data_IF_780432368563
#
_entry.id   IF_780432368563
#
_cell.length_a   1.000
_cell.length_b   1.000
_cell.length_c   1.000
_cell.angle_alpha   90.00
_cell.angle_beta   90.00
_cell.angle_gamma   90.00
#
_symmetry.space_group_name_H-M   'P 1'
#
loop_
_entity.id
_entity.type
_entity.pdbx_description
1 polymer ?
#
# COMPACT_ATOMS: atom_id res chain seq x y z
N UNK A 1 0.86 -9.73 15.50
CA UNK A 1 -0.30 -8.90 15.81
C UNK A 1 -1.28 -8.43 16.62
N UNK A 2 -2.15 -10.23 17.21
CA UNK A 2 -2.77 -10.29 18.25
C UNK A 2 -1.79 -10.55 19.36
N UNK A 3 -2.17 -10.25 20.76
CA UNK A 3 -1.01 -11.32 21.70
C UNK A 3 -1.68 -12.30 22.38
N UNK A 4 -1.05 -13.33 22.58
CA UNK A 4 -1.39 -14.28 23.08
C UNK A 4 -2.67 -14.66 23.80
N UNK A 5 -2.50 -13.87 24.42
CA UNK A 5 -4.12 -13.86 25.87
C UNK A 5 -5.22 -13.62 24.97
N UNK A 6 -5.32 -12.50 23.86
CA UNK A 6 -6.52 -11.95 22.94
C UNK A 6 -6.97 -13.45 22.02
N UNK A 7 -5.79 -14.00 21.30
CA UNK A 7 -6.00 -15.16 20.73
C UNK A 7 -6.06 -16.57 20.99
N UNK A 8 -6.03 -16.61 22.76
CA UNK A 8 -6.67 -17.79 23.37
C UNK A 8 -8.21 -17.40 23.96
N UNK A 9 -8.60 -15.80 23.54
CA UNK A 9 -10.30 -15.67 24.11
C UNK A 9 -11.24 -15.69 22.40
N UNK A 10 -10.27 -15.97 21.32
CA UNK A 10 -10.73 -16.24 20.18
C UNK A 10 -11.29 -15.03 19.39
N UNK A 11 -10.05 -13.90 19.84
CA UNK A 11 -10.53 -12.64 18.57
C UNK A 11 -9.59 -12.80 17.53
N UNK A 12 -10.10 -12.44 16.61
CA UNK A 12 -8.86 -12.65 15.62
C UNK A 12 -9.00 -10.78 14.83
N UNK A 13 -8.10 -10.22 13.95
CA UNK A 13 -7.69 -8.90 13.24
C UNK A 13 -8.07 -9.63 11.95
N UNK A 14 -9.26 -8.29 11.54
CA UNK A 14 -9.44 -8.44 9.98
C UNK A 14 -8.56 -6.87 9.49
N UNK A 15 -8.68 -7.11 8.17
CA UNK A 15 -7.89 -5.85 7.58
C UNK A 15 -8.71 -5.53 6.08
N UNK A 16 -9.13 -4.50 5.97
CA UNK A 16 -10.32 -4.61 5.02
C UNK A 16 -9.95 -3.07 3.89
N UNK A 17 -9.60 -3.18 2.76
CA UNK A 17 -9.25 -2.18 1.84
C UNK A 17 -10.81 -1.44 1.35
N UNK A 18 -10.71 -0.30 1.43
CA UNK A 18 -11.65 0.26 0.67
C UNK A 18 -10.98 0.85 -0.60
N UNK A 19 -11.01 -0.08 -2.14
CA UNK A 19 -10.68 0.52 -3.02
C UNK A 19 -11.56 1.79 -3.66
N UNK A 20 -10.51 3.10 -4.60
CA UNK A 20 -11.42 4.36 -4.83
C UNK A 20 -11.50 5.37 -3.90
N UNK A 21 -10.54 5.12 -2.98
CA UNK A 21 -10.47 6.49 -1.92
C UNK A 21 -10.00 7.62 -2.57
N UNK A 22 -10.34 8.81 -3.59
CA UNK A 22 -9.06 9.69 -3.94
C UNK A 22 -8.89 10.38 -3.09
N UNK A 23 -7.67 10.48 -2.76
CA UNK A 23 -7.33 11.03 -1.45
C UNK A 23 -7.80 12.86 -2.03
N UNK A 24 -8.32 13.36 -3.16
CA UNK A 24 -8.71 14.70 -3.10
C UNK A 24 -9.79 15.11 -2.18
N UNK A 25 -10.71 14.35 -2.12
CA UNK A 25 -11.43 14.08 -0.87
C UNK A 25 -11.53 14.34 0.26
N UNK A 26 -10.00 13.65 0.88
CA UNK A 26 -9.66 13.74 2.25
C UNK A 26 -8.73 15.42 2.47
N UNK A 27 -8.41 15.75 1.58
CA UNK A 27 -6.97 16.78 1.50
C UNK A 27 -7.78 18.02 2.55
N UNK A 28 -8.87 18.40 2.23
CA UNK A 28 -9.13 19.18 2.66
C UNK A 28 -10.15 19.15 4.28
N UNK A 29 -10.40 17.96 4.67
CA UNK A 29 -10.82 18.10 5.89
C UNK A 29 -10.63 16.40 6.12
N UNK A 30 -9.39 15.69 6.75
CA UNK A 30 -8.96 14.55 6.34
C UNK A 30 -10.17 13.79 7.51
N UNK A 31 -9.82 14.51 8.88
CA UNK A 31 -10.30 13.53 10.53
C UNK A 31 -12.35 13.69 9.83
N UNK A 32 -12.98 14.73 9.39
CA UNK A 32 -14.17 14.77 9.33
C UNK A 32 -14.55 13.48 8.16
N UNK A 33 -14.13 13.43 6.54
CA UNK A 33 -13.73 12.64 5.62
C UNK A 33 -13.63 10.89 6.10
N UNK A 34 -12.54 10.61 6.97
CA UNK A 34 -12.25 9.66 7.29
C UNK A 34 -13.64 8.92 8.18
N UNK A 35 -14.03 9.53 8.94
CA UNK A 35 -15.07 9.21 9.84
C UNK A 35 -16.77 8.93 9.48
N UNK A 36 -16.50 9.87 8.13
CA UNK A 36 -17.56 9.43 6.99
C UNK A 36 -17.68 8.17 6.35
N UNK A 37 -16.28 8.18 5.83
CA UNK A 37 -15.81 6.71 5.37
C UNK A 37 -15.87 5.44 5.34
N UNK A 38 -15.22 5.21 7.28
CA UNK A 38 -15.35 4.38 7.77
C UNK A 38 -17.11 3.95 8.04
N UNK A 39 -17.55 5.33 8.88
CA UNK A 39 -19.44 4.79 8.77
C UNK A 39 -19.67 4.25 7.71
N UNK A 40 -19.47 4.70 6.88
CA UNK A 40 -20.26 4.28 5.21
C UNK A 40 -19.76 3.16 4.98
N UNK A 41 -18.44 2.79 4.83
CA UNK A 41 -17.85 1.34 4.86
C UNK A 41 -18.62 -0.09 5.60
N UNK A 42 -18.74 0.26 7.14
CA UNK A 42 -19.08 -0.52 7.86
C UNK A 42 -20.81 -0.90 7.74
N UNK A 43 -21.75 0.77 7.49
CA UNK A 43 -22.56 0.43 6.82
C UNK A 43 -22.86 -0.34 5.04
N UNK A 44 -22.26 -0.56 4.80
CA UNK A 44 -21.97 -1.23 3.31
C UNK A 44 -22.00 -2.89 3.44
N UNK A 45 -20.86 -3.12 4.37
CA UNK A 45 -20.49 -4.89 5.09
C UNK A 45 -21.68 -5.18 5.77
N UNK A 46 -22.16 -4.40 6.79
CA UNK A 46 -23.50 -4.65 7.50
C UNK A 46 -24.89 -5.10 6.60
N UNK A 47 -25.18 -4.68 5.45
CA UNK A 47 -25.64 -4.88 4.09
C UNK A 47 -25.95 -6.77 4.10
N UNK A 48 -24.76 -7.25 4.21
CA UNK A 48 -24.24 -8.41 3.96
C UNK A 48 -24.28 -9.68 5.12
N UNK A 49 -23.84 -8.80 6.48
CA UNK A 49 -24.26 -10.08 7.57
C UNK A 49 -25.18 -9.83 8.46
N UNK A 50 -24.95 -11.42 9.27
CA UNK A 50 -26.66 -11.38 9.72
C UNK A 50 -26.56 -10.90 11.08
N UNK A 51 -25.96 -10.46 11.69
CA UNK A 51 -25.85 -9.29 12.66
C UNK A 51 -24.82 -8.10 12.63
N UNK A 52 -24.92 -6.81 12.94
CA UNK A 52 -24.10 -5.45 12.97
C UNK A 52 -22.70 -6.15 13.04
N UNK A 53 -21.96 -5.79 12.27
CA UNK A 53 -20.10 -5.99 12.79
C UNK A 53 -19.92 -5.40 13.97
N UNK A 54 -20.57 -4.35 14.88
CA UNK A 54 -20.40 -3.52 15.87
C UNK A 54 -20.43 -4.45 17.01
N UNK A 55 -21.49 -5.33 16.64
CA UNK A 55 -21.57 -6.22 17.93
C UNK A 55 -20.20 -7.17 17.62
N UNK A 56 -19.64 -7.54 16.94
CA UNK A 56 -18.86 -8.63 16.69
C UNK A 56 -17.25 -8.09 17.59
N UNK A 57 -17.18 -6.94 17.59
CA UNK A 57 -15.82 -5.90 17.51
C UNK A 57 -15.77 -5.84 19.08
N UNK A 58 -13.89 -6.50 19.43
CA UNK A 58 -13.38 -5.89 20.68
C UNK A 58 -13.67 -4.64 21.23
N UNK A 59 -14.08 -4.26 22.34
CA UNK A 59 -13.98 -2.97 23.13
C UNK A 59 -12.52 -2.27 23.76
N UNK A 60 -12.02 -1.39 23.51
CA UNK A 60 -10.75 -0.82 23.69
C UNK A 60 -10.86 -0.15 25.16
N UNK A 61 -9.48 -0.03 25.64
CA UNK A 61 -9.35 0.22 27.47
C UNK A 61 -10.32 2.00 27.29
N UNK A 62 -10.49 2.44 26.53
CA UNK A 62 -11.03 3.87 26.42
C UNK A 62 -12.60 3.58 26.24
N UNK A 63 -13.07 2.44 26.06
CA UNK A 63 -14.54 2.29 26.02
C UNK A 63 -15.00 2.35 24.73
N UNK A 64 -14.13 2.89 23.57
CA UNK A 64 -14.30 2.38 21.85
C UNK A 64 -14.06 1.63 21.32
N UNK A 65 -14.74 1.35 20.24
CA UNK A 65 -14.78 -0.07 19.56
C UNK A 65 -13.06 -0.23 18.81
N UNK A 66 -12.95 -1.63 19.02
CA UNK A 66 -11.38 -1.46 18.18
C UNK A 66 -11.24 -1.47 16.60
N UNK A 67 -11.43 -0.62 15.83
CA UNK A 67 -11.38 -0.33 14.64
C UNK A 67 -10.55 1.08 14.36
N UNK A 68 -9.64 0.85 13.35
CA UNK A 68 -8.88 2.31 12.92
C UNK A 68 -9.02 1.81 11.19
N UNK A 69 -9.59 3.01 11.27
CA UNK A 69 -9.46 3.79 9.71
C UNK A 69 -8.26 4.34 9.10
N UNK A 70 -7.54 4.21 8.16
CA UNK A 70 -6.61 5.10 7.39
C UNK A 70 -7.04 5.33 5.90
N UNK A 71 -7.01 6.91 5.64
CA UNK A 71 -7.41 7.59 4.91
C UNK A 71 -5.87 7.47 3.59
N UNK A 72 -5.80 7.50 2.33
CA UNK A 72 -5.00 8.44 1.65
C UNK A 72 -4.06 8.96 2.30
N UNK A 73 -4.72 10.52 2.74
CA UNK A 73 -3.74 11.10 3.64
C UNK A 73 -3.20 10.60 4.74
N UNK A 74 -3.44 9.90 5.67
CA UNK A 74 -3.05 9.27 6.67
C UNK A 74 -1.41 8.35 6.03
N UNK A 75 -2.56 7.78 4.98
CA UNK A 75 -1.07 7.04 4.21
C UNK A 75 0.26 7.92 3.67
N UNK A 76 -0.08 8.68 2.94
CA UNK A 76 1.15 9.84 2.75
C UNK A 76 1.58 10.22 4.13
N UNK A 77 1.19 10.76 4.59
CA UNK A 77 1.89 11.16 5.83
C UNK A 77 2.36 10.58 6.82
N UNK A 78 2.14 8.95 7.31
CA UNK A 78 2.89 8.15 7.62
C UNK A 78 3.56 6.94 6.96
N UNK A 79 3.69 6.91 5.75
CA UNK A 79 4.70 6.41 5.20
C UNK A 79 5.11 7.11 3.51
N UNK A 80 4.72 8.14 3.44
CA UNK A 80 5.82 8.67 2.10
C UNK A 80 5.05 8.63 0.80
N UNK A 81 4.11 7.45 1.25
CA UNK A 81 2.91 7.25 -0.10
C UNK A 81 2.18 8.20 -1.02
N UNK A 82 2.77 8.91 -2.02
CA UNK A 82 2.11 9.83 -2.72
C UNK A 82 0.59 9.66 -3.07
N UNK A 83 0.36 10.79 -2.16
CA UNK A 83 -1.12 10.13 -2.34
C UNK A 83 -2.19 9.26 -2.22
N UNK A 84 -1.27 8.40 -1.10
CA UNK A 84 -1.48 7.65 -0.15
C UNK A 84 -1.88 6.18 -1.37
N UNK A 85 -1.12 6.24 -2.72
CA UNK A 85 -0.97 5.34 -3.73
C UNK A 85 -0.39 4.18 -2.94
N UNK A 86 -0.66 2.83 -2.26
CA UNK A 86 -0.55 1.92 -1.74
C UNK A 86 0.37 0.96 -3.22
N UNK A 87 0.16 1.39 -4.52
CA UNK A 87 1.16 0.35 -5.73
C UNK A 87 1.91 1.23 -5.65
N UNK A 88 1.87 2.89 -5.56
CA UNK A 88 3.16 3.80 -5.74
C UNK A 88 3.62 3.91 -6.86
N UNK A 89 3.12 3.32 -7.98
CA UNK A 89 2.71 3.62 -9.62
C UNK A 89 1.32 2.91 -10.29
N UNK A 90 1.32 3.39 -11.20
CA UNK A 90 0.22 2.42 -12.04
C UNK A 90 1.23 1.08 -12.33
N UNK A 91 0.69 -0.11 -12.56
CA UNK A 91 0.98 -1.61 -12.93
C UNK A 91 1.29 -1.10 -14.50
N UNK A 92 2.52 -1.75 -14.64
CA UNK A 92 3.36 -1.59 -16.10
C UNK A 92 2.99 -2.73 -16.75
N UNK A 93 2.76 -3.22 -17.85
CA UNK A 93 3.13 -4.30 -18.79
C UNK A 93 5.25 -4.84 -18.13
N UNK A 94 4.53 -6.56 -18.43
CA UNK A 94 6.13 -7.25 -17.85
C UNK A 94 6.92 -7.01 -19.45
N UNK A 95 6.95 -6.30 -20.49
CA UNK A 95 7.28 -6.69 -21.97
C UNK A 95 7.74 -4.68 -21.82
N UNK A 96 8.90 -4.05 -22.73
CA UNK A 96 8.94 -3.43 -23.24
C UNK A 96 8.06 -2.57 -24.20
N UNK A 97 7.67 -1.69 -23.97
CA UNK A 97 6.36 -0.88 -24.71
C UNK A 97 6.68 -0.12 -25.27
N UNK A 98 8.25 0.45 -25.56
CA UNK A 98 8.92 1.00 -26.27
C UNK A 98 10.02 0.62 -26.71
N UNK A 99 11.20 0.90 -28.21
CA UNK A 99 11.83 0.59 -28.50
C UNK A 99 13.16 1.05 -27.56
N UNK A 100 13.20 2.61 -26.57
CA UNK A 100 14.05 2.45 -25.95
C UNK A 100 14.44 1.65 -24.48
N UNK A 101 13.07 1.02 -24.18
CA UNK A 101 13.01 0.36 -23.21
C UNK A 101 13.62 -1.21 -23.00
N UNK A 102 13.59 -1.21 -24.48
CA UNK A 102 14.03 -2.51 -24.95
C UNK A 102 15.64 -3.00 -24.38
N UNK A 103 16.04 -3.95 -23.81
CA UNK A 103 17.34 -4.07 -22.85
C UNK A 103 17.29 -3.64 -21.25
N UNK A 104 16.89 -2.76 -21.20
CA UNK A 104 16.72 -1.91 -19.68
C UNK A 104 16.18 -2.86 -19.17
N UNK A 105 16.88 -2.63 -17.35
CA UNK A 105 16.53 -3.64 -15.99
C UNK A 105 14.91 -2.88 -15.98
N UNK A 106 14.56 -0.99 -16.21
CA UNK A 106 13.92 -0.80 -15.66
C UNK A 106 14.00 -0.19 -14.44
N UNK A 107 14.58 0.15 -13.86
CA UNK A 107 15.31 0.47 -12.94
C UNK A 107 16.59 1.47 -12.52
N UNK A 108 16.92 1.87 -13.72
CA UNK A 108 17.68 2.92 -14.62
C UNK A 108 16.77 4.60 -14.15
N UNK A 109 17.96 5.65 -13.86
CA UNK A 109 17.75 7.00 -13.60
C UNK A 109 18.71 7.80 -14.48
N UNK A 110 18.19 8.73 -14.08
CA UNK A 110 18.93 10.42 -15.00
C UNK A 110 20.40 10.08 -14.39
N UNK A 111 20.71 9.94 -13.02
CA UNK A 111 21.95 9.37 -12.27
C UNK A 111 22.49 8.24 -12.42
N UNK A 112 23.77 8.11 -12.59
CA UNK A 112 24.61 6.67 -13.38
C UNK A 112 24.83 5.87 -12.24
N UNK A 113 24.29 6.07 -11.12
CA UNK A 113 24.87 5.62 -9.46
C UNK A 113 23.65 5.27 -8.77
N UNK A 114 22.35 5.69 -9.61
CA UNK A 114 21.10 5.78 -8.40
C UNK A 114 19.92 4.83 -9.41
N UNK A 115 19.56 3.71 -7.92
CA UNK A 115 18.56 2.96 -9.23
C UNK A 115 17.32 2.55 -8.53
N UNK A 116 16.19 2.53 -9.21
CA UNK A 116 14.66 2.28 -8.54
C UNK A 116 14.77 0.99 -7.95
N UNK A 117 14.70 0.36 -6.93
CA UNK A 117 14.10 -0.93 -6.17
C UNK A 117 13.10 -0.93 -5.52
N UNK A 118 11.98 -0.02 -5.02
CA UNK A 118 10.73 0.11 -4.86
C UNK A 118 9.31 -0.07 -5.60
N UNK A 119 8.53 -0.14 -5.62
CA UNK A 119 7.51 -0.60 -6.14
C UNK A 119 6.91 0.77 -7.05
N UNK A 120 7.31 1.52 -7.17
CA UNK A 120 7.06 2.20 -8.02
C UNK A 120 8.38 2.78 -9.52
N UNK A 121 9.07 1.37 -9.28
CA UNK A 121 9.94 1.11 -10.28
C UNK A 121 8.87 0.51 -11.78
N UNK A 122 9.37 0.70 -12.52
CA UNK A 122 9.33 -0.03 -13.88
C UNK A 122 8.76 -1.66 -13.73
N UNK A 123 7.71 -2.51 -13.97
CA UNK A 123 7.36 -3.73 -13.55
C UNK A 123 7.41 -3.76 -12.04
N UNK A 124 7.28 -2.79 -11.01
CA UNK A 124 7.07 -2.78 -9.64
C UNK A 124 5.86 -3.11 -9.33
N UNK A 125 5.33 -2.76 -8.50
CA UNK A 125 3.79 -2.93 -8.01
C UNK A 125 3.75 -3.44 -6.83
N UNK A 126 2.74 -3.77 -5.34
CA UNK A 126 2.79 -4.59 -4.47
C UNK A 126 3.93 -4.87 -3.87
N UNK A 127 4.20 -6.66 -3.76
CA UNK A 127 5.65 -7.03 -2.64
C UNK A 127 5.90 -8.16 -3.94
N UNK A 128 6.06 -7.56 -5.15
CA UNK A 128 6.33 -8.55 -6.45
C UNK A 128 8.13 -9.01 -6.11
N UNK A 129 8.93 -7.95 -5.38
CA UNK A 129 10.35 -7.74 -5.27
C UNK A 129 10.86 -8.45 -6.78
N UNK A 130 10.53 -7.81 -7.54
CA UNK A 130 10.74 -7.62 -8.92
C UNK A 130 11.49 -6.53 -9.41
N UNK A 131 11.48 -5.07 -8.66
CA UNK A 131 12.56 -3.89 -8.57
C UNK A 131 13.49 -3.99 -8.16
N UNK A 132 13.29 -4.83 -7.24
CA UNK A 132 15.25 -5.29 -6.19
C UNK A 132 15.92 -5.99 -6.26
N UNK A 133 15.39 -7.36 -7.56
CA UNK A 133 16.38 -8.29 -8.02
C UNK A 133 16.69 -6.66 -9.40
N UNK A 134 16.12 -6.43 -10.08
CA UNK A 134 16.15 -5.88 -11.59
C UNK A 134 17.37 -4.85 -11.19
N UNK A 135 17.30 -3.82 -9.78
CA UNK A 135 18.40 -2.84 -9.49
C UNK A 135 19.71 -3.80 -8.66
N UNK A 136 19.55 -4.79 -7.86
CA UNK A 136 20.49 -5.49 -7.82
C UNK A 136 20.97 -5.89 -9.06
N UNK A 137 20.72 -6.17 -10.41
CA UNK A 137 21.47 -7.05 -11.36
C UNK A 137 21.83 -5.87 -12.14
N UNK A 138 21.12 -4.67 -12.42
CA UNK A 138 21.85 -3.55 -12.65
C UNK A 138 22.86 -3.02 -11.97
N UNK A 139 23.21 -3.15 -10.75
CA UNK A 139 24.39 -2.90 -10.51
C UNK A 139 25.49 -3.87 -10.61
N UNK A 140 25.24 -4.81 -10.84
CA UNK A 140 26.21 -5.92 -11.27
C UNK A 140 27.16 -5.89 -12.55
N UNK A 141 25.66 -5.25 -13.41
CA UNK A 141 26.03 -4.97 -15.15
C UNK A 141 27.16 -3.96 -14.83
N UNK A 142 26.88 -2.72 -14.21
CA UNK A 142 27.50 -1.18 -14.31
C UNK A 142 29.29 -1.84 -13.57
N UNK A 143 28.97 -2.81 -12.41
CA UNK A 143 30.56 -3.37 -11.94
C UNK A 143 31.44 -4.03 -12.10
N UNK A 144 30.48 -4.56 -13.57
CA UNK A 144 31.44 -5.69 -14.62
C UNK A 144 32.12 -4.30 -15.59
N UNK A 145 31.15 -3.52 -16.12
CA UNK A 145 31.59 -2.58 -16.96
C UNK A 145 32.54 -1.77 -16.95
N UNK A 146 32.81 -1.65 -15.27
CA UNK A 146 34.19 -0.69 -14.58
C UNK A 146 35.39 -1.20 -14.79
N UNK A 147 35.36 -2.37 -14.52
CA UNK A 147 36.53 -3.55 -14.71
C UNK A 147 36.81 -4.25 -16.16
N UNK A 148 36.01 -3.94 -16.79
CA UNK A 148 36.82 -3.93 -17.90
C UNK A 148 37.55 -3.23 -18.98
#
# INVERSE_FOLDING_TARGET
ILAPELHKQGFHTMTLFGLDAPWSLFVRDNRTMRKLAQEKFIESINQWLEEPLEDCLAVARDGTLCIESKSPVDIEDALGMYHGNIFQDAPSFPFAETRRQAGTWGVEMEYENVFLCGSSAQRGGAVSGIPGHNAAMKVLEELRAVKS
#
